data_IF_716926126222
#
_entry.id   IF_716926126222
#
_cell.length_a   1.000
_cell.length_b   1.000
_cell.length_c   1.000
_cell.angle_alpha   90.00
_cell.angle_beta   90.00
_cell.angle_gamma   90.00
#
_symmetry.space_group_name_H-M   'P 1'
#
loop_
_entity.id
_entity.type
_entity.pdbx_description
1 polymer ?
#
# COMPACT_ATOMS: atom_id res chain seq x y z
N UNK A 1 21.28 -1.58 -2.74
CA UNK A 1 20.14 -2.03 -2.84
C UNK A 1 19.20 -1.57 -2.80
N UNK A 2 18.85 -0.36 -1.68
CA UNK A 2 17.53 0.01 -1.68
C UNK A 2 16.74 0.52 -2.69
N UNK A 3 17.31 1.13 -3.70
CA UNK A 3 17.23 2.26 -4.72
C UNK A 3 16.71 0.81 -6.20
N UNK A 4 16.87 -0.08 -6.21
CA UNK A 4 16.88 -1.49 -7.26
C UNK A 4 15.52 -1.81 -6.81
N UNK A 5 15.36 -2.05 -5.45
CA UNK A 5 13.76 -2.64 -4.83
C UNK A 5 12.65 -1.50 -5.51
N UNK A 6 12.91 0.22 -5.45
CA UNK A 6 12.23 0.90 -5.75
C UNK A 6 11.64 0.99 -7.10
N UNK A 7 12.94 0.91 -7.88
CA UNK A 7 12.58 0.89 -9.25
C UNK A 7 12.46 -0.52 -10.22
N UNK A 8 12.28 -1.83 -9.03
CA UNK A 8 11.97 -2.84 -9.88
C UNK A 8 10.41 -3.29 -8.89
N UNK A 9 9.80 -2.06 -7.96
CA UNK A 9 8.62 -2.32 -7.38
C UNK A 9 7.64 -1.25 -8.84
N UNK A 10 7.91 -0.03 -9.22
CA UNK A 10 8.09 0.82 -10.29
C UNK A 10 7.90 0.49 -11.33
N UNK A 11 8.90 -0.97 -11.89
CA UNK A 11 8.64 -1.02 -12.69
C UNK A 11 7.68 -2.41 -13.31
N UNK A 12 7.19 -3.10 -11.91
CA UNK A 12 6.06 -3.90 -11.39
C UNK A 12 4.84 -3.15 -12.07
N UNK A 13 4.86 -2.32 -11.05
CA UNK A 13 3.45 -1.35 -11.49
C UNK A 13 3.29 -1.08 -12.34
N UNK A 14 4.10 -0.42 -13.57
CA UNK A 14 4.04 0.23 -14.96
C UNK A 14 3.96 -1.37 -15.55
N UNK A 15 4.32 -2.41 -15.94
CA UNK A 15 3.72 -3.17 -16.46
C UNK A 15 2.53 -4.39 -15.77
N UNK A 16 2.23 -4.02 -14.64
CA UNK A 16 0.98 -4.50 -14.03
C UNK A 16 -0.20 -3.19 -14.79
N UNK A 17 0.37 -2.25 -14.43
CA UNK A 17 -0.64 -1.49 -15.26
C UNK A 17 -1.10 -1.61 -16.70
N UNK A 18 -0.51 -1.58 -17.90
CA UNK A 18 -0.61 -2.24 -18.88
C UNK A 18 -1.32 -3.50 -19.26
N UNK A 19 -0.95 -4.61 -18.18
CA UNK A 19 -2.00 -5.87 -18.56
C UNK A 19 -3.47 -5.59 -17.95
N UNK A 20 -3.83 -4.02 -17.08
CA UNK A 20 -5.05 -4.35 -16.72
C UNK A 20 -5.74 -2.95 -17.59
N UNK A 21 -5.36 -2.58 -18.90
CA UNK A 21 -5.93 -2.14 -19.81
C UNK A 21 -7.37 -2.36 -20.05
N UNK A 22 -7.58 -3.79 -19.66
CA UNK A 22 -9.03 -4.56 -19.66
C UNK A 22 -10.40 -3.98 -19.04
N UNK A 23 -9.91 -3.36 -17.91
CA UNK A 23 -11.39 -2.83 -16.95
C UNK A 23 -10.27 -1.93 -15.69
N UNK A 24 -9.90 -0.75 -15.73
CA UNK A 24 -9.55 -0.20 -14.12
C UNK A 24 -10.61 0.21 -13.60
N UNK A 25 -10.78 -0.32 -12.01
CA UNK A 25 -11.94 0.07 -11.45
C UNK A 25 -11.43 1.87 -11.25
N UNK A 26 -11.61 2.77 -11.85
CA UNK A 26 -11.24 4.51 -11.68
C UNK A 26 -11.18 4.46 -10.47
N UNK A 27 -11.71 3.90 -9.01
CA UNK A 27 -11.95 3.98 -7.73
C UNK A 27 -10.26 3.72 -6.95
N UNK A 28 -9.43 2.46 -7.73
CA UNK A 28 -8.37 2.84 -7.00
C UNK A 28 -7.18 2.86 -7.98
N UNK A 29 -6.38 3.90 -7.49
CA UNK A 29 -5.07 4.02 -7.65
C UNK A 29 -3.75 3.35 -6.97
N UNK A 30 -3.70 2.65 -5.97
CA UNK A 30 -2.61 1.15 -5.53
C UNK A 30 -3.04 0.22 -6.40
N UNK A 31 -1.77 -0.30 -6.65
CA UNK A 31 -1.60 -1.00 -7.62
C UNK A 31 -1.95 -3.11 -6.32
N UNK A 32 -1.82 -2.50 -5.37
CA UNK A 32 -2.05 -3.70 -4.10
C UNK A 32 -3.33 -3.64 -3.56
N UNK A 33 -4.43 -2.77 -3.94
CA UNK A 33 -5.40 -2.43 -3.80
C UNK A 33 -6.44 -2.99 -4.55
N UNK A 34 -5.72 -2.68 -5.83
CA UNK A 34 -6.40 -3.37 -7.47
C UNK A 34 -6.40 -4.90 -7.08
N UNK A 35 -5.03 -5.37 -6.48
CA UNK A 35 -5.18 -6.84 -6.74
C UNK A 35 -6.15 -7.00 -5.90
N UNK A 36 -6.01 -7.01 -4.55
CA UNK A 36 -7.39 -7.28 -3.81
C UNK A 36 -8.49 -7.64 -4.11
N UNK A 37 -9.23 -6.14 -4.68
CA UNK A 37 -10.38 -6.39 -5.81
C UNK A 37 -10.25 -6.92 -6.60
N UNK A 38 -9.52 -7.70 -7.36
CA UNK A 38 -9.47 -8.15 -8.61
C UNK A 38 -9.43 -9.65 -8.06
N UNK A 39 -8.84 -10.12 -7.15
CA UNK A 39 -8.57 -11.28 -6.10
C UNK A 39 -10.52 -11.56 -5.95
N UNK A 40 -10.38 -10.71 -4.85
CA UNK A 40 -12.11 -10.38 -4.31
C UNK A 40 -13.11 -10.99 -5.51
N UNK A 41 -12.96 -9.77 -6.60
CA UNK A 41 -13.84 -10.25 -7.58
C UNK A 41 -13.86 -11.80 -8.58
N UNK A 42 -13.10 -12.54 -7.77
CA UNK A 42 -13.36 -14.51 -8.46
C UNK A 42 -13.63 -15.10 -7.35
N UNK A 43 -13.95 -14.82 -5.99
CA UNK A 43 -14.77 -15.95 -4.86
C UNK A 43 -16.28 -15.17 -5.49
N UNK A 44 -16.65 -16.14 -4.75
CA UNK A 44 -18.30 -16.38 -4.18
C UNK A 44 -18.69 -15.33 -3.79
N UNK A 45 -18.17 -13.88 -2.93
CA UNK A 45 -18.92 -12.56 -2.62
C UNK A 45 -20.37 -12.66 -3.14
N UNK A 46 -21.51 -12.48 -2.59
CA UNK A 46 -22.48 -11.17 -2.78
C UNK A 46 -22.43 -10.13 -3.21
N UNK A 47 -22.84 -9.47 -3.90
CA UNK A 47 -22.82 -8.18 -4.22
C UNK A 47 -22.47 -7.08 -3.54
N UNK A 48 -22.81 -7.18 -1.92
CA UNK A 48 -23.02 -6.59 -0.92
C UNK A 48 -21.94 -6.83 -0.46
N UNK A 49 -20.89 -7.85 0.06
CA UNK A 49 -20.08 -8.02 0.36
C UNK A 49 -19.09 -7.63 -0.32
N UNK A 50 -19.33 -7.73 -1.71
CA UNK A 50 -18.15 -7.24 -2.47
C UNK A 50 -18.49 -5.83 -2.68
N UNK A 51 -19.17 -4.96 -2.16
CA UNK A 51 -19.35 -3.28 -2.60
C UNK A 51 -18.55 -3.04 -0.81
N UNK A 52 -18.79 -3.57 0.34
CA UNK A 52 -18.42 -3.27 1.61
C UNK A 52 -17.13 -3.80 2.08
N UNK A 53 -16.35 -4.80 0.93
CA UNK A 53 -15.35 -4.88 0.46
C UNK A 53 -13.88 -3.70 -0.18
N UNK A 54 -15.29 -3.31 -1.32
CA UNK A 54 -14.64 -2.22 -1.81
C UNK A 54 -14.83 -0.57 -0.93
N UNK A 55 -15.09 -0.39 -0.40
CA UNK A 55 -15.54 0.42 0.79
C UNK A 55 -14.14 0.29 1.61
N UNK A 56 -13.65 -1.30 2.57
CA UNK A 56 -12.84 -1.04 3.06
C UNK A 56 -11.03 -1.00 2.52
N UNK A 57 -11.38 -1.16 1.09
CA UNK A 57 -10.25 -1.22 0.23
C UNK A 57 -10.04 0.13 0.17
N UNK A 58 -10.86 1.04 -0.02
CA UNK A 58 -10.85 2.53 0.04
C UNK A 58 -10.29 3.17 0.98
N UNK A 59 -10.99 2.44 1.98
CA UNK A 59 -10.33 2.56 3.41
C UNK A 59 -8.47 2.20 3.51
N UNK A 60 -8.32 1.10 3.01
CA UNK A 60 -6.49 1.34 3.14
C UNK A 60 -6.00 1.75 2.07
N UNK A 61 -6.82 1.72 0.61
CA UNK A 61 -5.63 3.07 0.07
C UNK A 61 -5.47 4.69 0.76
N UNK A 62 -6.41 4.81 1.60
CA UNK A 62 -6.36 6.24 2.18
C UNK A 62 -5.12 6.11 2.66
N UNK A 63 -4.74 4.57 4.15
CA UNK A 63 -3.60 4.45 4.78
C UNK A 63 -2.28 4.28 4.36
N UNK A 64 -2.48 4.00 2.93
CA UNK A 64 -1.09 3.52 2.23
C UNK A 64 -0.73 5.21 1.45
N UNK A 65 -1.91 6.06 0.97
CA UNK A 65 -1.58 7.61 0.97
C UNK A 65 -0.69 8.25 1.98
N UNK A 66 -1.46 7.76 3.06
CA UNK A 66 -0.95 8.65 4.30
C UNK A 66 0.31 8.29 4.54
N UNK A 67 0.95 6.90 4.28
CA UNK A 67 2.36 6.49 4.62
C UNK A 67 3.41 6.85 3.61
N UNK A 68 2.66 6.90 2.45
CA UNK A 68 3.75 7.78 1.33
C UNK A 68 3.91 8.85 1.80
N UNK A 69 2.74 9.39 1.95
CA UNK A 69 3.20 11.30 2.34
C UNK A 69 3.89 11.43 3.19
N UNK A 70 3.88 10.56 4.48
CA UNK A 70 4.89 10.80 5.78
C UNK A 70 6.19 10.31 5.15
N UNK A 71 6.12 8.90 4.37
CA UNK A 71 7.48 8.88 3.87
C UNK A 71 8.30 10.24 3.05
N UNK A 72 7.85 10.97 2.21
CA UNK A 72 7.90 12.20 1.40
C UNK A 72 8.21 13.00 2.52
N UNK A 73 7.48 13.25 3.63
CA UNK A 73 8.25 13.97 4.58
C UNK A 73 9.24 14.18 5.57
N UNK A 74 9.46 12.34 5.64
CA UNK A 74 10.75 12.07 6.28
C UNK A 74 12.01 12.54 5.33
N UNK A 75 11.64 12.63 4.02
CA UNK A 75 13.02 12.65 2.82
C UNK A 75 13.17 14.09 2.88
N UNK A 76 11.89 15.15 2.96
CA UNK A 76 12.22 16.35 2.87
C UNK A 76 12.61 16.63 4.29
N UNK A 77 12.21 16.25 4.89
CA UNK A 77 12.88 16.71 6.73
C UNK A 77 13.95 16.55 6.45
N UNK A 78 14.41 15.00 6.04
CA UNK A 78 16.30 14.81 6.46
C UNK A 78 17.13 15.77 5.50
N UNK A 79 16.67 15.97 4.36
CA UNK A 79 17.51 16.50 3.55
C UNK A 79 17.63 18.45 3.74
N UNK A 80 16.48 18.31 4.38
CA UNK A 80 16.43 19.73 5.47
C UNK A 80 17.67 20.07 5.82
N UNK A 81 17.67 18.78 7.12
CA UNK A 81 18.71 18.85 8.68
C UNK A 81 19.68 18.45 7.63
N UNK A 82 20.37 17.49 6.90
CA UNK A 82 21.73 17.48 6.11
C UNK A 82 22.37 17.98 5.74
N UNK A 83 21.80 19.37 5.54
CA UNK A 83 22.27 20.71 4.99
C UNK A 83 23.28 21.76 5.98
N UNK A 84 22.41 21.46 7.45
CA UNK A 84 22.05 22.17 8.52
C UNK A 84 23.07 21.45 10.06
N UNK A 85 23.07 20.00 10.25
CA UNK A 85 23.58 19.42 10.86
C UNK A 85 25.08 18.64 10.42
N UNK A 86 26.15 19.07 11.69
CA UNK A 86 27.08 18.39 11.07
C UNK A 86 27.98 16.82 11.48
N UNK A 87 26.97 16.67 12.92
CA UNK A 87 27.43 15.24 13.47
C UNK A 87 26.53 14.33 12.99
N UNK A 88 25.39 14.11 12.15
CA UNK A 88 23.82 13.35 12.45
C UNK A 88 23.04 12.92 12.96
N UNK A 89 22.96 14.18 13.99
CA UNK A 89 21.97 14.26 15.00
C UNK A 89 20.88 14.74 14.47
N UNK A 90 19.71 14.42 14.02
CA UNK A 90 18.27 14.82 13.84
C UNK A 90 17.47 15.33 15.01
N UNK A 91 17.03 16.49 14.92
CA UNK A 91 15.91 16.91 15.53
C UNK A 91 15.26 16.07 15.82
N UNK A 92 14.80 16.29 17.20
CA UNK A 92 13.57 15.12 17.46
C UNK A 92 12.11 15.40 16.95
N UNK A 93 11.92 16.42 16.01
CA UNK A 93 10.68 16.42 15.05
C UNK A 93 10.92 15.46 14.28
N UNK A 94 12.27 15.32 13.48
CA UNK A 94 12.81 14.57 12.57
C UNK A 94 12.36 13.12 12.94
N UNK A 95 12.91 12.82 14.10
CA UNK A 95 13.00 11.19 14.50
C UNK A 95 11.23 11.18 14.98
N UNK A 96 10.59 12.17 15.40
CA UNK A 96 9.40 11.95 16.12
C UNK A 96 8.17 11.23 14.17
N UNK A 97 8.85 12.37 13.10
CA UNK A 97 8.43 11.85 12.31
C UNK A 97 8.46 10.75 11.14
N UNK A 98 9.98 10.16 11.84
CA UNK A 98 10.47 8.98 11.45
C UNK A 98 9.65 7.72 11.91
N UNK A 99 9.41 8.28 13.23
CA UNK A 99 9.05 6.81 13.92
C UNK A 99 7.15 6.96 13.73
N UNK A 100 6.58 7.95 13.21
CA UNK A 100 5.18 8.28 12.43
C UNK A 100 5.44 7.31 11.31
N UNK A 101 5.94 7.58 10.56
CA UNK A 101 5.95 6.76 9.07
C UNK A 101 6.27 5.48 8.99
N UNK A 102 7.62 4.79 9.94
CA UNK A 102 7.44 3.79 10.60
C UNK A 102 6.27 2.81 11.01
N UNK A 103 5.76 3.63 12.32
CA UNK A 103 4.34 3.33 12.26
C UNK A 103 3.40 2.38 11.66
N UNK A 104 3.45 3.50 10.21
CA UNK A 104 2.33 3.93 9.40
C UNK A 104 2.64 2.48 8.65
N UNK A 105 4.15 1.61 7.92
CA UNK A 105 4.71 0.59 7.25
C UNK A 105 4.53 -0.42 8.00
N UNK A 106 3.90 -0.30 9.47
CA UNK A 106 3.69 -1.90 9.64
C UNK A 106 1.79 -1.94 9.88
N UNK A 107 1.66 -0.22 9.97
CA UNK A 107 -0.26 -0.67 9.74
C UNK A 107 -0.61 -0.67 8.41
N UNK A 108 0.24 -0.32 7.43
CA UNK A 108 -0.40 -1.00 5.90
C UNK A 108 0.27 -2.65 5.81
N UNK A 109 1.37 -2.64 6.17
CA UNK A 109 1.82 -4.32 6.16
C UNK A 109 0.74 -4.92 6.55
N UNK A 110 0.29 -4.85 8.41
CA UNK A 110 -1.06 -5.62 8.84
C UNK A 110 -2.07 -5.41 7.67
N UNK A 111 -2.34 -4.43 7.49
CA UNK A 111 -4.23 -4.66 7.13
C UNK A 111 -3.96 -5.33 5.45
N UNK A 112 -2.92 -5.50 4.74
CA UNK A 112 -3.26 -5.75 3.48
C UNK A 112 -2.74 -7.09 3.83
N UNK A 113 -2.18 -7.84 4.49
CA UNK A 113 -2.04 -9.04 4.95
C UNK A 113 -3.03 -9.43 5.37
N UNK A 114 -4.09 -8.87 6.43
CA UNK A 114 -5.44 -9.35 7.00
C UNK A 114 -6.18 -9.61 5.84
N UNK A 115 -6.74 -8.25 4.63
CA UNK A 115 -7.32 -8.36 3.78
C UNK A 115 -7.00 -9.90 2.16
N UNK A 116 -5.51 -9.74 2.50
CA UNK A 116 -5.02 -10.63 1.46
C UNK A 116 -5.79 -11.85 1.89
N UNK A 117 -5.52 -12.41 3.18
CA UNK A 117 -5.73 -13.72 4.10
C UNK A 117 -7.42 -13.99 3.97
N UNK A 118 -8.02 -12.67 3.94
CA UNK A 118 -9.07 -12.97 3.85
C UNK A 118 -9.67 -13.47 2.39
N UNK A 119 -9.37 -12.73 1.69
CA UNK A 119 -9.70 -13.10 0.10
C UNK A 119 -8.84 -14.26 -0.23
N UNK A 120 -7.61 -14.44 0.22
CA UNK A 120 -7.14 -15.72 -0.27
C UNK A 120 -8.05 -17.29 0.39
N UNK A 121 -8.61 -17.33 1.88
CA UNK A 121 -8.92 -18.07 2.49
C UNK A 121 -10.10 -18.58 1.61
N UNK A 122 -11.06 -17.77 0.81
CA UNK A 122 -12.41 -17.83 0.39
C UNK A 122 -12.29 -17.96 -1.07
N UNK A 123 -11.08 -17.65 -1.95
CA UNK A 123 -10.61 -18.46 -3.15
C UNK A 123 -10.26 -20.15 -2.76
N UNK A 124 -9.99 -20.39 -1.53
CA UNK A 124 -9.37 -22.27 -1.39
C UNK A 124 -10.85 -22.77 -1.02
N UNK A 125 -11.54 -21.98 -0.16
CA UNK A 125 -12.64 -22.72 0.11
C UNK A 125 -13.55 -23.23 -0.94
N UNK A 126 -13.51 -22.59 -2.45
CA UNK A 126 -14.49 -23.10 -3.36
C UNK A 126 -13.53 -23.56 -4.37
N UNK A 127 -12.38 -24.22 -4.41
CA UNK A 127 -11.70 -25.30 -5.08
C UNK A 127 -11.34 -26.69 -4.97
N UNK A 128 -12.10 -27.10 -3.13
CA UNK A 128 -12.21 -27.91 -2.79
C UNK A 128 -13.46 -28.57 -3.36
N UNK A 129 -13.85 -28.47 -4.38
CA UNK A 129 -15.50 -29.54 -4.83
C UNK A 129 -14.33 -30.79 -5.59
#
# INVERSE_FOLDING_TARGET
>A
MKAVHRELNKKFDGLTKQVNEGKVDEDFTDFRVYQLYAMAKKTAMSKNELENFKEELKSFQQRITKHETLKEMVMQSKEYFDKEVDDGKYPKKHTDLVNKANHYEHVVKKHHNELYHRVDSMIFKHTEL
#
